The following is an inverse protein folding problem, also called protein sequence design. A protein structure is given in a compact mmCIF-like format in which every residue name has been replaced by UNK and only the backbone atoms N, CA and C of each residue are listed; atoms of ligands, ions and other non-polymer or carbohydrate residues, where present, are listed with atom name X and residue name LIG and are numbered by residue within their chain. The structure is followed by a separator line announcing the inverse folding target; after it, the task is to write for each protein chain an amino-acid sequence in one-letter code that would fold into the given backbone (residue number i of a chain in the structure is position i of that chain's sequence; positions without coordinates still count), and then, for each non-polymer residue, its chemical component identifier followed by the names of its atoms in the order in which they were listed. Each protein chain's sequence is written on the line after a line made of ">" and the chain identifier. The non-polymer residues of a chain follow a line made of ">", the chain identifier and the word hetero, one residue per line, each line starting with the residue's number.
data_IF_140674236053
#
_entry.id   IF_140674236053
#
_cell.length_a   1.000
_cell.length_b   1.000
_cell.length_c   1.000
_cell.angle_alpha   90.00
_cell.angle_beta   90.00
_cell.angle_gamma   90.00
#
_symmetry.space_group_name_H-M   'P 1'
#
loop_
_entity.id
_entity.type
_entity.pdbx_description
1 polymer ?
#
# COMPACT_ATOMS: atom_id res chain seq x y z
N UNK A 1 -46.91 13.77 -55.63
CA UNK A 1 -46.74 13.27 -54.24
C UNK A 1 -45.16 13.16 -53.80
N UNK A 2 -44.50 13.53 -53.21
CA UNK A 2 -43.03 13.69 -52.66
C UNK A 2 -42.85 13.33 -50.98
N UNK A 3 -42.66 12.19 -51.08
CA UNK A 3 -42.36 11.24 -49.30
C UNK A 3 -41.54 12.35 -49.09
N UNK A 4 -41.48 12.61 -48.03
CA UNK A 4 -40.49 13.68 -47.12
C UNK A 4 -39.72 12.98 -46.19
N UNK A 5 -38.63 12.43 -46.19
CA UNK A 5 -37.85 11.05 -44.90
C UNK A 5 -37.32 11.82 -43.98
N UNK A 6 -37.33 11.96 -42.94
CA UNK A 6 -37.39 12.37 -41.97
C UNK A 6 -36.45 11.91 -41.10
N UNK A 7 -34.58 11.82 -41.00
CA UNK A 7 -33.57 11.54 -40.60
C UNK A 7 -33.95 11.70 -39.50
N UNK A 8 -33.84 10.99 -38.30
CA UNK A 8 -33.72 11.54 -36.52
C UNK A 8 -32.43 11.11 -36.56
N UNK A 9 -31.59 12.06 -36.10
CA UNK A 9 -30.07 11.90 -35.81
C UNK A 9 -30.63 11.90 -34.02
N UNK A 10 -30.30 10.95 -33.51
CA UNK A 10 -29.91 10.43 -32.26
C UNK A 10 -28.54 10.78 -31.64
N UNK A 11 -28.32 12.10 -31.38
CA UNK A 11 -26.83 12.62 -30.31
C UNK A 11 -26.47 11.60 -29.15
N UNK A 12 -25.84 10.49 -29.53
CA UNK A 12 -25.56 9.85 -28.35
C UNK A 12 -24.53 11.24 -27.35
N UNK A 13 -25.17 11.39 -26.32
CA UNK A 13 -24.50 12.32 -25.39
C UNK A 13 -23.19 10.81 -24.67
N UNK A 14 -22.26 11.29 -24.76
CA UNK A 14 -20.73 11.09 -24.30
C UNK A 14 -21.32 11.62 -22.60
N UNK A 15 -21.52 11.25 -21.69
CA UNK A 15 -21.45 11.29 -20.64
C UNK A 15 -20.04 11.56 -19.90
N UNK A 16 -19.03 12.39 -19.96
CA UNK A 16 -17.98 13.14 -19.64
C UNK A 16 -17.86 13.00 -18.16
N UNK A 17 -17.74 11.37 -17.67
CA UNK A 17 -17.43 11.59 -15.52
C UNK A 17 -16.29 12.66 -15.66
N UNK A 18 -16.72 13.98 -15.30
CA UNK A 18 -15.62 14.45 -14.58
C UNK A 18 -15.28 14.21 -13.30
N UNK A 19 -13.67 14.64 -13.60
CA UNK A 19 -13.28 14.07 -11.99
C UNK A 19 -13.51 14.89 -10.85
N UNK A 20 -13.89 14.07 -10.32
CA UNK A 20 -14.42 14.52 -8.65
C UNK A 20 -13.29 14.93 -7.89
N UNK A 21 -12.48 14.35 -7.75
CA UNK A 21 -11.26 14.21 -6.74
C UNK A 21 -10.00 14.53 -7.28
N UNK A 22 -9.04 15.11 -6.89
CA UNK A 22 -7.67 15.26 -7.64
C UNK A 22 -6.84 15.21 -6.51
N UNK A 23 -5.29 14.52 -6.52
CA UNK A 23 -4.06 14.67 -5.93
C UNK A 23 -3.36 16.16 -6.33
N UNK A 24 -3.44 16.91 -5.40
CA UNK A 24 -2.03 18.00 -5.46
C UNK A 24 -1.05 17.85 -4.62
N UNK A 25 0.42 17.96 -5.38
CA UNK A 25 1.20 18.11 -5.07
C UNK A 25 1.95 19.09 -3.78
N UNK A 26 2.00 18.32 -2.85
CA UNK A 26 3.07 19.41 -1.55
C UNK A 26 4.15 19.37 -1.57
N UNK A 27 4.65 18.39 -1.02
CA UNK A 27 5.93 18.11 -1.55
C UNK A 27 7.08 16.90 -2.26
N UNK A 28 7.97 16.62 -2.32
CA UNK A 28 8.83 15.59 -2.53
C UNK A 28 10.25 15.80 -2.19
N UNK A 29 10.75 14.82 -1.81
CA UNK A 29 12.23 14.30 -1.21
C UNK A 29 13.08 14.56 -2.39
N UNK A 30 14.56 14.89 -2.27
CA UNK A 30 15.31 14.62 -3.42
C UNK A 30 15.61 13.11 -3.43
N UNK A 31 16.02 12.79 -4.51
CA UNK A 31 16.46 10.83 -5.18
C UNK A 31 17.44 10.45 -4.00
N UNK A 32 17.30 10.51 -2.80
CA UNK A 32 18.23 10.01 -1.81
C UNK A 32 17.51 9.13 -1.37
N UNK A 33 16.52 8.68 -0.93
CA UNK A 33 15.67 7.48 -0.18
C UNK A 33 15.86 6.15 -0.95
N UNK A 34 16.52 5.36 -0.70
CA UNK A 34 17.36 3.92 -1.20
C UNK A 34 15.96 3.05 -1.40
N UNK A 35 15.57 2.90 -2.40
CA UNK A 35 14.81 2.37 -2.84
C UNK A 35 13.56 2.08 -2.06
N UNK A 36 12.92 2.94 -1.79
CA UNK A 36 11.71 3.22 -0.78
C UNK A 36 10.58 2.61 -1.57
N UNK A 37 9.30 1.44 -0.32
CA UNK A 37 8.57 0.67 -1.46
C UNK A 37 6.94 1.03 -0.14
N UNK A 38 7.56 1.08 1.15
CA UNK A 38 6.18 1.54 1.88
C UNK A 38 6.62 3.06 3.02
N UNK A 39 5.24 3.53 2.69
CA UNK A 39 5.30 4.77 4.01
C UNK A 39 4.65 4.24 4.68
N UNK A 40 4.23 4.37 5.68
CA UNK A 40 3.85 4.52 7.11
C UNK A 40 3.97 5.36 7.96
N UNK A 41 2.70 6.44 7.86
CA UNK A 41 2.51 7.47 8.63
C UNK A 41 2.02 6.86 10.38
N UNK A 42 3.09 7.43 11.43
CA UNK A 42 2.45 7.74 12.42
C UNK A 42 2.23 9.34 13.28
N UNK A 43 1.19 9.43 12.65
CA UNK A 43 0.49 10.92 13.09
C UNK A 43 0.59 11.28 14.61
N UNK A 44 0.80 10.42 15.10
CA UNK A 44 0.90 11.21 16.63
C UNK A 44 1.97 11.65 16.79
N UNK A 45 3.26 11.08 16.45
CA UNK A 45 4.65 11.07 16.39
C UNK A 45 5.05 11.73 15.95
N UNK A 46 4.02 12.30 14.78
CA UNK A 46 4.69 13.61 13.57
C UNK A 46 6.23 12.95 12.45
N UNK A 47 5.85 11.05 12.48
CA UNK A 47 7.08 10.57 11.71
C UNK A 47 6.55 9.94 10.61
N UNK A 48 7.16 9.95 9.57
CA UNK A 48 6.58 8.87 8.24
C UNK A 48 8.00 7.71 8.61
N UNK A 49 7.66 6.58 9.10
CA UNK A 49 8.41 5.58 8.49
C UNK A 49 8.46 4.84 6.88
N UNK A 50 9.54 4.76 6.55
CA UNK A 50 9.62 4.11 4.93
C UNK A 50 10.78 3.32 4.83
N UNK A 51 10.25 2.17 4.56
CA UNK A 51 11.21 0.84 4.00
C UNK A 51 12.01 1.08 3.05
N UNK A 52 13.28 0.78 2.78
CA UNK A 52 14.36 1.16 2.46
C UNK A 52 14.68 -0.58 1.96
N UNK A 53 14.80 -0.83 0.85
CA UNK A 53 15.21 -2.12 0.02
C UNK A 53 16.59 -1.98 -0.11
N UNK A 54 17.36 -0.92 -0.67
CA UNK A 54 18.62 -0.59 -0.92
C UNK A 54 19.20 -1.59 -1.72
N UNK A 55 18.68 -2.50 -2.43
CA UNK A 55 19.43 -3.65 -3.38
C UNK A 55 18.34 -4.10 -4.27
N UNK A 56 18.39 -5.57 -4.18
CA UNK A 56 17.71 -6.14 -5.43
C UNK A 56 16.10 -5.93 -4.25
N UNK A 57 15.07 -6.28 -5.19
CA UNK A 57 13.86 -6.37 -4.77
C UNK A 57 13.18 -7.87 -3.88
N UNK A 58 14.58 -8.59 -4.11
CA UNK A 58 14.04 -9.95 -3.11
C UNK A 58 14.96 -10.79 -2.80
N UNK A 59 16.39 -9.26 -2.70
CA UNK A 59 18.10 -10.47 -2.27
C UNK A 59 17.70 -10.30 -0.40
N UNK A 60 18.90 -11.09 -0.40
CA UNK A 60 18.53 -11.79 1.62
C UNK A 60 20.51 -11.26 1.32
N UNK A 61 20.55 -9.74 1.11
CA UNK A 61 21.66 -9.01 1.05
C UNK A 61 22.00 -8.07 2.53
N UNK A 62 21.47 -7.85 3.36
CA UNK A 62 21.63 -7.46 4.49
C UNK A 62 21.71 -5.52 4.11
N UNK A 63 21.29 -5.09 3.17
CA UNK A 63 21.37 -4.07 2.45
C UNK A 63 20.38 -2.92 2.95
N UNK A 64 19.07 -3.76 3.17
CA UNK A 64 17.94 -3.04 3.59
C UNK A 64 17.80 -2.71 4.89
N UNK A 65 16.49 -2.00 5.21
CA UNK A 65 16.49 -0.97 6.50
C UNK A 65 15.11 -0.53 6.34
N UNK A 66 15.34 0.57 7.53
CA UNK A 66 13.53 1.62 7.64
C UNK A 66 14.17 2.86 8.14
N UNK A 67 14.30 3.57 7.42
CA UNK A 67 14.33 5.31 7.51
C UNK A 67 13.37 5.96 7.93
N UNK A 68 13.27 7.38 8.54
CA UNK A 68 12.65 8.21 9.21
C UNK A 68 12.39 9.37 8.01
N UNK A 69 10.96 10.01 8.19
CA UNK A 69 10.92 11.32 7.56
C UNK A 69 10.07 12.31 8.17
N UNK A 70 10.48 13.40 8.37
CA UNK A 70 9.12 14.28 9.29
C UNK A 70 8.28 14.29 7.93
N UNK A 71 6.78 14.49 8.56
CA UNK A 71 5.80 14.88 7.49
C UNK A 71 5.82 15.79 6.86
N UNK A 72 6.85 16.62 6.59
CA UNK A 72 6.82 17.75 5.56
C UNK A 72 7.94 17.79 4.12
N UNK A 73 8.51 16.33 4.92
CA UNK A 73 9.31 15.70 3.82
C UNK A 73 11.00 16.42 4.15
N UNK A 74 11.35 16.83 5.48
CA UNK A 74 12.59 17.10 5.62
C UNK A 74 13.19 16.10 6.66
N UNK A 75 14.48 16.20 7.33
CA UNK A 75 14.95 15.18 8.54
C UNK A 75 15.30 13.90 7.93
N UNK A 76 15.63 13.33 6.74
CA UNK A 76 15.36 12.18 6.14
C UNK A 76 16.88 11.08 6.83
N UNK A 77 16.29 10.26 7.62
CA UNK A 77 17.60 9.41 8.41
C UNK A 77 17.54 8.33 7.16
N UNK A 78 17.86 8.05 6.66
CA UNK A 78 17.95 6.31 6.14
C UNK A 78 18.62 5.05 6.88
N UNK A 79 19.30 5.71 8.29
CA UNK A 79 19.93 4.50 9.19
C UNK A 79 19.04 4.29 10.15
N UNK A 80 17.96 4.99 10.66
CA UNK A 80 17.23 4.21 11.86
C UNK A 80 17.42 2.97 11.82
N UNK A 81 16.74 1.74 11.23
CA UNK A 81 17.06 0.36 11.19
C UNK A 81 18.31 0.06 10.22
N UNK A 82 19.18 -0.37 9.99
CA UNK A 82 19.87 -0.90 9.11
C UNK A 82 19.74 -2.66 9.22
N UNK A 83 20.68 -3.38 8.32
CA UNK A 83 20.72 -4.88 8.62
C UNK A 83 19.50 -5.71 7.91
N UNK A 84 18.64 -5.20 7.52
CA UNK A 84 17.28 -5.70 6.97
C UNK A 84 18.04 -6.05 5.30
N UNK A 85 17.10 -7.04 4.98
CA UNK A 85 17.24 -7.92 3.48
C UNK A 85 16.85 -6.75 2.76
N UNK A 86 14.90 -7.17 1.94
CA UNK A 86 14.45 -5.94 1.71
C UNK A 86 13.05 -5.73 1.73
N UNK A 87 12.93 -5.42 2.85
CA UNK A 87 11.71 -4.84 4.17
C UNK A 87 11.10 -4.13 2.88
N UNK A 88 9.47 -4.56 2.97
CA UNK A 88 8.41 -4.07 2.12
C UNK A 88 7.49 -3.45 3.31
N UNK A 89 5.89 -3.87 3.36
CA UNK A 89 5.08 -3.39 4.01
C UNK A 89 5.51 -3.39 5.19
N UNK A 90 4.84 -2.33 5.82
CA UNK A 90 5.03 -1.87 7.41
C UNK A 90 3.72 -1.74 7.93
N UNK A 91 3.80 -2.09 9.05
CA UNK A 91 2.31 -1.84 10.47
C UNK A 91 2.73 -1.68 11.45
N UNK A 92 2.32 -0.88 12.50
CA UNK A 92 2.04 -0.79 13.01
C UNK A 92 1.45 -0.95 14.71
N UNK A 93 1.69 -1.12 15.75
CA UNK A 93 0.89 -1.33 17.19
C UNK A 93 1.21 -1.48 18.36
N UNK A 94 0.54 -0.60 18.99
CA UNK A 94 1.65 -0.83 20.58
C UNK A 94 2.89 -0.49 20.88
N UNK A 95 3.36 0.93 20.16
CA UNK A 95 4.96 1.14 20.40
C UNK A 95 5.85 0.22 19.65
N UNK A 96 5.50 -0.82 18.57
CA UNK A 96 5.86 -1.72 17.56
C UNK A 96 6.19 -1.23 16.38
N UNK A 97 6.97 -1.12 15.36
CA UNK A 97 6.92 -1.55 14.35
C UNK A 97 6.69 -3.11 13.64
N UNK A 98 6.36 -3.30 12.62
CA UNK A 98 6.43 -4.40 12.10
C UNK A 98 6.74 -4.34 10.61
N UNK A 99 7.81 -4.96 9.99
CA UNK A 99 8.53 -5.03 8.37
C UNK A 99 8.25 -5.92 7.81
N UNK A 100 7.83 -6.63 6.68
CA UNK A 100 7.79 -7.86 5.87
C UNK A 100 9.20 -8.01 5.14
N UNK A 101 9.93 -8.98 5.49
CA UNK A 101 11.34 -8.70 5.29
C UNK A 101 11.48 -10.47 4.27
N UNK A 102 11.43 -10.28 3.28
CA UNK A 102 11.40 -11.75 2.51
C UNK A 102 10.55 -12.97 3.02
N UNK A 103 10.89 -13.43 4.43
CA UNK A 103 10.87 -14.73 4.87
C UNK A 103 10.10 -14.88 6.40
N UNK A 104 10.15 -13.37 7.02
CA UNK A 104 10.35 -13.13 7.79
C UNK A 104 9.35 -11.67 8.37
N UNK A 105 9.06 -11.61 9.61
CA UNK A 105 8.24 -10.36 9.68
C UNK A 105 9.31 -10.17 10.74
N UNK A 106 9.99 -8.53 10.92
CA UNK A 106 10.82 -7.88 11.82
C UNK A 106 9.98 -7.12 12.97
N UNK A 107 10.12 -7.41 13.99
CA UNK A 107 9.55 -6.63 15.19
C UNK A 107 10.84 -5.81 15.25
N UNK A 108 10.63 -4.35 16.03
CA UNK A 108 10.73 -3.03 15.95
C UNK A 108 10.40 -2.14 17.01
N UNK A 109 11.22 -2.05 18.23
CA UNK A 109 10.59 -1.20 19.13
C UNK A 109 10.63 0.22 18.42
N UNK A 110 9.69 1.01 18.49
CA UNK A 110 9.47 2.41 17.65
C UNK A 110 10.04 3.18 18.54
N UNK A 111 10.37 3.35 20.17
CA UNK A 111 10.74 4.14 21.42
C UNK A 111 12.19 4.22 21.12
N UNK A 112 13.36 2.69 20.85
CA UNK A 112 14.36 2.66 21.11
C UNK A 112 15.27 2.32 20.07
N UNK A 113 14.31 2.17 18.85
CA UNK A 113 15.06 1.81 17.34
C UNK A 113 15.60 0.81 17.23
N UNK A 114 15.46 -0.37 18.32
CA UNK A 114 15.68 -1.93 18.20
C UNK A 114 15.01 -2.82 17.50
N UNK A 115 15.73 -3.73 16.63
CA UNK A 115 14.92 -5.16 16.37
C UNK A 115 15.00 -6.06 17.62
N UNK A 116 13.56 -6.33 18.11
CA UNK A 116 13.41 -6.86 19.54
C UNK A 116 13.02 -8.74 19.10
N UNK A 117 12.58 -8.69 17.49
CA UNK A 117 12.05 -10.11 17.15
C UNK A 117 12.20 -10.42 15.55
N UNK A 118 12.61 -11.22 15.37
CA UNK A 118 12.64 -11.56 13.83
C UNK A 118 11.91 -13.14 13.81
N UNK A 119 10.14 -13.20 13.59
CA UNK A 119 9.26 -14.08 13.42
C UNK A 119 9.94 -14.76 11.85
N UNK A 120 10.28 -15.77 11.93
CA UNK A 120 10.32 -16.70 10.68
C UNK A 120 8.98 -17.07 10.34
N UNK A 121 8.71 -16.95 8.77
CA UNK A 121 7.29 -18.11 8.69
C UNK A 121 8.00 -18.84 7.87
N UNK A 122 7.06 -20.62 8.01
CA UNK A 122 8.06 -21.34 7.65
C UNK A 122 7.53 -21.43 6.20
N UNK A 123 8.05 -21.40 5.37
CA UNK A 123 8.31 -22.15 3.52
C UNK A 123 7.53 -20.52 3.14
N UNK A 124 7.35 -19.15 3.55
CA UNK A 124 7.47 -18.19 2.84
C UNK A 124 8.83 -17.69 2.18
N UNK A 125 8.62 -16.63 1.54
CA UNK A 125 9.93 -16.39 0.41
C UNK A 125 9.34 -15.23 -0.72
N UNK A 126 8.08 -14.71 -0.04
CA UNK A 126 7.70 -13.19 -0.62
C UNK A 126 7.28 -12.34 0.24
N UNK A 127 6.82 -12.04 1.03
CA UNK A 127 6.07 -11.31 1.83
C UNK A 127 6.65 -9.75 1.67
N UNK A 128 5.59 -9.18 1.58
CA UNK A 128 5.31 -8.04 1.20
C UNK A 128 4.18 -7.46 1.80
N UNK A 129 3.15 -7.00 1.41
CA UNK A 129 2.51 -6.16 2.70
C UNK A 129 1.92 -6.50 4.09
N UNK A 130 2.02 -5.69 4.72
CA UNK A 130 1.93 -5.97 6.44
C UNK A 130 0.84 -5.05 6.66
N UNK A 131 0.07 -5.93 7.78
CA UNK A 131 -0.87 -4.72 7.97
C UNK A 131 -1.02 -5.40 9.56
N UNK A 132 -2.07 -4.05 10.61
CA UNK A 132 -2.47 -5.15 12.09
C UNK A 132 -3.34 -4.32 12.62
N UNK A 133 -3.77 -5.65 13.08
CA UNK A 133 -5.49 -5.64 13.58
C UNK A 133 -5.24 -4.26 14.74
N UNK A 134 -6.60 -4.28 15.39
CA UNK A 134 -7.09 -3.52 16.35
C UNK A 134 -6.61 -4.15 17.84
N UNK A 135 -6.52 -5.40 17.89
CA UNK A 135 -5.91 -6.61 18.49
C UNK A 135 -4.59 -7.03 18.85
N UNK A 136 -4.01 -6.52 17.97
CA UNK A 136 -2.36 -6.57 17.79
C UNK A 136 -2.04 -7.92 16.59
N UNK A 137 -3.08 -8.80 16.00
CA UNK A 137 -2.45 -9.69 15.10
C UNK A 137 -2.12 -8.96 13.53
N UNK A 138 -0.70 -9.53 13.63
CA UNK A 138 -0.34 -8.83 11.93
C UNK A 138 -0.88 -9.80 11.03
N UNK A 139 -1.03 -9.13 9.97
CA UNK A 139 -1.32 -9.98 8.96
C UNK A 139 -0.17 -9.47 7.53
N UNK A 140 -0.05 -10.39 6.89
CA UNK A 140 1.04 -10.25 5.87
C UNK A 140 1.22 -11.12 4.58
N UNK A 141 1.08 -10.17 3.68
CA UNK A 141 0.85 -11.04 2.37
C UNK A 141 1.95 -11.59 1.85
N UNK A 142 2.31 -12.88 1.20
CA UNK A 142 3.10 -13.60 0.56
C UNK A 142 2.51 -13.89 -1.21
N UNK A 143 3.24 -12.85 -1.38
CA UNK A 143 3.00 -12.80 -3.34
C UNK A 143 4.01 -14.49 -4.24
N UNK A 144 4.29 -14.87 -3.76
CA UNK A 144 4.83 -16.03 -4.36
C UNK A 144 4.42 -17.38 -3.63
N UNK A 145 4.09 -17.38 -2.74
CA UNK A 145 3.15 -18.23 -1.66
C UNK A 145 1.86 -18.49 -2.33
N UNK A 146 1.18 -17.29 -2.89
CA UNK A 146 -0.56 -16.87 -2.76
C UNK A 146 -0.80 -17.10 -1.71
N UNK A 147 -0.37 -16.79 -0.67
CA UNK A 147 -0.75 -16.68 0.85
C UNK A 147 -1.07 -15.35 1.39
N UNK A 148 -1.39 -15.36 2.13
CA UNK A 148 -1.55 -14.31 3.54
C UNK A 148 -1.59 -15.06 5.06
N UNK A 149 -0.50 -14.76 5.59
CA UNK A 149 -0.49 -15.17 6.94
C UNK A 149 -0.88 -14.44 7.99
N UNK A 150 -1.20 -15.30 9.03
CA UNK A 150 -1.61 -13.70 10.50
C UNK A 150 -0.75 -14.47 11.67
N UNK A 151 -0.05 -13.73 12.51
CA UNK A 151 0.93 -13.70 13.32
C UNK A 151 -0.11 -13.54 14.74
N UNK A 152 -0.40 -14.54 15.56
CA UNK A 152 -0.83 -13.90 16.74
C UNK A 152 -0.40 -14.59 17.88
N UNK A 153 0.32 -13.76 18.66
CA UNK A 153 0.95 -14.29 19.96
C UNK A 153 2.44 -14.27 19.34
N UNK A 154 3.28 -13.97 18.00
CA UNK A 154 4.55 -14.54 17.96
C UNK A 154 4.12 -15.98 16.75
N UNK A 155 3.69 -16.42 17.07
CA UNK A 155 2.73 -17.61 15.87
C UNK A 155 2.31 -17.28 14.61
N UNK A 156 3.02 -18.24 13.90
CA UNK A 156 2.16 -17.61 12.25
C UNK A 156 1.56 -18.31 11.88
N UNK A 157 0.92 -18.48 10.96
CA UNK A 157 -0.22 -19.14 10.57
C UNK A 157 -0.70 -19.11 9.17
N UNK A 158 -1.58 -19.89 8.36
CA UNK A 158 -2.05 -19.22 6.85
C UNK A 158 -3.57 -19.09 7.18
N UNK A 159 -3.61 -17.41 6.65
CA UNK A 159 -5.02 -17.35 7.48
C UNK A 159 -6.13 -17.23 5.80
N UNK A 160 -5.95 -16.64 4.93
CA UNK A 160 -6.08 -17.50 3.58
C UNK A 160 -4.90 -17.60 2.13
N UNK A 161 -5.51 -18.84 1.68
CA UNK A 161 -4.64 -19.49 0.98
C UNK A 161 -5.12 -19.40 -0.97
N UNK A 162 -4.33 -19.55 -1.57
CA UNK A 162 -4.90 -19.43 -3.42
C UNK A 162 -5.29 -17.92 -3.65
N UNK A 163 -4.56 -17.05 -2.67
CA UNK A 163 -4.93 -15.18 -3.13
C UNK A 163 -3.00 -14.94 -3.96
N UNK A 164 -4.03 -15.86 -5.41
CA UNK A 164 -2.79 -15.22 -6.78
C UNK A 164 -2.10 -13.91 -6.62
N UNK A 165 -1.25 -13.47 -6.39
CA UNK A 165 -0.77 -12.06 -6.14
C UNK A 165 -1.13 -11.07 -5.32
N UNK A 166 -1.07 -11.85 -4.13
CA UNK A 166 -1.24 -11.27 -3.08
C UNK A 166 -0.16 -10.14 -3.12
N UNK A 167 -0.41 -9.04 -2.33
CA UNK A 167 -0.21 -7.92 -2.09
C UNK A 167 -0.84 -7.31 -1.52
N UNK A 168 -1.16 -5.72 -1.76
CA UNK A 168 -1.92 -4.59 -0.33
C UNK A 168 -2.66 -5.71 0.49
N UNK A 169 -2.35 -4.60 1.76
CA UNK A 169 -3.20 -5.54 2.85
C UNK A 169 -3.65 -3.94 3.80
N UNK A 170 -5.26 -3.90 4.61
CA UNK A 170 -5.52 -3.19 5.05
C UNK A 170 -6.62 -3.85 5.98
N UNK A 171 -5.98 -3.94 7.35
CA UNK A 171 -7.33 -4.55 8.81
C UNK A 171 -8.49 -3.13 9.04
N UNK A 172 -9.44 -3.76 8.63
CA UNK A 172 -10.91 -2.69 9.26
C UNK A 172 -11.25 -3.12 9.97
N UNK A 173 -11.71 -2.95 11.34
CA UNK A 173 -12.51 -3.70 12.29
C UNK A 173 -12.29 -4.78 12.60
N UNK A 174 -13.39 -5.73 12.00
CA UNK A 174 -13.09 -7.13 12.06
C UNK A 174 -12.79 -7.84 10.30
N UNK A 175 -12.62 -6.81 9.40
CA UNK A 175 -12.49 -7.36 8.24
C UNK A 175 -10.77 -7.20 7.73
N UNK A 176 -10.29 -7.58 6.74
CA UNK A 176 -9.11 -7.76 6.32
C UNK A 176 -9.32 -7.34 4.29
N UNK A 177 -8.72 -5.75 4.36
CA UNK A 177 -9.01 -5.86 3.07
C UNK A 177 -7.88 -5.96 2.36
N UNK A 178 -8.01 -6.61 0.99
CA UNK A 178 -6.66 -7.06 0.12
C UNK A 178 -6.54 -7.08 -1.47
N UNK A 179 -5.52 -6.97 -1.57
CA UNK A 179 -5.17 -7.24 -3.38
C UNK A 179 -4.94 -8.91 -3.22
N UNK A 180 -5.75 -9.42 -4.71
CA UNK A 180 -5.34 -10.29 -5.51
C UNK A 180 -5.67 -9.91 -6.84
N UNK A 181 -4.05 -9.75 -7.34
CA UNK A 181 -3.49 -9.03 -8.39
C UNK A 181 -4.20 -7.32 -8.54
N UNK A 182 -4.80 -7.80 -9.64
CA UNK A 182 -5.54 -6.41 -9.58
C UNK A 182 -7.28 -6.29 -9.34
N UNK A 183 -7.35 -7.38 -8.26
CA UNK A 183 -8.87 -7.51 -7.33
C UNK A 183 -8.35 -6.69 -6.31
N UNK A 184 -9.35 -5.91 -5.98
CA UNK A 184 -9.78 -5.21 -4.49
C UNK A 184 -10.73 -6.18 -4.03
N UNK A 185 -10.13 -6.70 -2.98
CA UNK A 185 -10.89 -7.46 -2.24
C UNK A 185 -10.96 -7.62 -0.61
N UNK A 186 -12.31 -8.05 0.08
CA UNK A 186 -12.36 -7.95 1.64
C UNK A 186 -12.70 -9.49 2.30
N UNK A 187 -12.06 -9.50 2.88
CA UNK A 187 -12.58 -10.88 3.50
C UNK A 187 -13.02 -10.38 5.33
N UNK A 188 -14.31 -10.86 5.43
CA UNK A 188 -14.94 -11.10 6.64
C UNK A 188 -14.12 -11.75 7.66
N UNK A 189 -14.98 -11.07 8.98
CA UNK A 189 -14.49 -12.61 10.26
C UNK A 189 -14.23 -13.77 10.01
N UNK A 190 -15.28 -14.63 8.98
CA UNK A 190 -15.87 -15.61 9.24
C UNK A 190 -14.86 -15.92 7.51
N UNK A 191 -13.65 -15.22 7.22
CA UNK A 191 -12.82 -15.74 6.09
C UNK A 191 -14.29 -15.64 4.47
N UNK A 192 -14.97 -14.78 4.82
CA UNK A 192 -16.14 -15.03 3.31
C UNK A 192 -15.41 -13.96 2.34
N UNK A 193 -14.76 -13.93 1.51
CA UNK A 193 -14.48 -13.08 0.75
C UNK A 193 -15.55 -12.19 -0.56
N UNK A 194 -15.76 -10.89 -0.55
CA UNK A 194 -16.22 -9.87 -1.66
C UNK A 194 -15.45 -9.29 -2.63
N UNK A 195 -15.67 -9.52 -3.43
CA UNK A 195 -15.19 -8.51 -4.57
C UNK A 195 -15.42 -7.09 -4.28
N UNK A 196 -14.46 -6.06 -4.26
CA UNK A 196 -15.14 -4.39 -3.95
C UNK A 196 -14.85 -3.67 -5.28
N UNK A 197 -13.67 -4.13 -5.83
CA UNK A 197 -13.47 -3.80 -7.49
C UNK A 197 -12.37 -4.24 -8.61
N UNK A 198 -12.49 -4.24 -9.42
CA UNK A 198 -11.78 -4.97 -10.39
C UNK A 198 -10.84 -3.51 -11.01
N UNK A 199 -9.58 -3.54 -10.47
CA UNK A 199 -8.94 -2.33 -11.04
C UNK A 199 -7.66 -2.86 -13.04
N UNK A 200 -7.66 -1.49 -13.23
CA UNK A 200 -6.81 -1.68 -14.95
C UNK A 200 -5.36 -2.42 -14.62
N UNK A 201 -4.85 -2.59 -13.35
CA UNK A 201 -3.62 -3.19 -13.03
C UNK A 201 -3.12 -3.61 -11.62
N UNK A 202 -2.51 -4.70 -11.59
CA UNK A 202 -1.84 -4.98 -10.32
C UNK A 202 -2.05 -4.43 -8.79
N UNK A 203 -2.80 -4.55 -7.86
CA UNK A 203 -2.53 -3.46 -6.73
C UNK A 203 -1.72 -3.43 -6.10
N UNK A 204 -1.40 -2.56 -5.22
CA UNK A 204 0.34 -2.48 -4.18
C UNK A 204 -0.04 -2.28 -2.90
N UNK A 205 -0.66 -0.51 -3.21
CA UNK A 205 -0.96 -0.13 -1.42
C UNK A 205 -2.40 0.20 -1.18
N UNK A 206 -3.09 -0.55 -0.65
CA UNK A 206 -4.64 0.04 0.21
C UNK A 206 -4.24 0.80 0.95
N UNK A 207 -5.60 1.94 0.97
CA UNK A 207 -5.76 3.12 2.10
C UNK A 207 -6.94 3.60 2.29
N UNK A 208 -7.61 2.72 3.23
CA UNK A 208 -9.20 3.36 3.13
C UNK A 208 -9.25 5.13 3.59
N UNK A 209 -9.81 6.18 3.15
CA UNK A 209 -10.33 7.15 3.55
C UNK A 209 -11.37 7.48 3.90
N UNK A 210 -12.35 6.77 4.50
CA UNK A 210 -13.75 7.07 5.07
C UNK A 210 -14.54 6.64 4.17
N UNK A 211 -16.10 6.59 4.70
CA UNK A 211 -17.39 6.71 4.13
C UNK A 211 -17.32 5.38 3.31
N UNK A 212 -16.12 4.22 3.60
CA UNK A 212 -15.87 2.75 2.61
C UNK A 212 -15.34 2.77 1.24
N UNK A 213 -14.58 4.47 1.02
CA UNK A 213 -13.57 4.73 -0.36
C UNK A 213 -12.52 4.17 0.31
N UNK A 214 -11.42 4.03 -0.92
CA UNK A 214 -9.87 3.69 -0.82
C UNK A 214 -9.42 4.84 -1.98
N UNK A 215 -8.55 4.72 -1.23
CA UNK A 215 -6.81 5.25 -2.15
C UNK A 215 -6.43 3.85 -2.48
N UNK A 216 -6.02 3.67 -3.76
CA UNK A 216 -5.39 2.42 -4.35
C UNK A 216 -4.44 2.55 -5.40
N UNK A 217 -2.78 1.91 -5.01
CA UNK A 217 -1.93 2.37 -6.07
C UNK A 217 -2.10 1.03 -7.04
N UNK A 218 -1.03 1.29 -7.70
CA UNK A 218 -0.16 0.37 -8.56
C UNK A 218 1.20 0.37 -8.84
N UNK A 219 2.18 -0.54 -8.52
CA UNK A 219 3.84 -0.37 -8.57
C UNK A 219 3.67 0.43 -10.38
N UNK A 220 3.10 0.20 -11.25
CA UNK A 220 3.54 0.42 -12.68
C UNK A 220 3.20 2.27 -12.33
N UNK A 221 2.93 3.19 -11.51
CA UNK A 221 3.27 4.17 -11.29
C UNK A 221 1.05 4.67 -11.36
N UNK A 222 0.07 3.65 -11.09
CA UNK A 222 -1.23 4.33 -11.02
C UNK A 222 -1.16 4.81 -9.12
N UNK A 223 -2.07 5.84 -9.26
CA UNK A 223 -2.97 5.77 -8.39
C UNK A 223 -4.49 6.14 -8.09
N UNK A 224 -5.74 5.53 -7.51
CA UNK A 224 -6.69 5.80 -8.00
C UNK A 224 -7.82 5.80 -6.60
N UNK A 225 -8.53 6.87 -6.94
CA UNK A 225 -9.87 6.71 -6.01
C UNK A 225 -10.68 5.68 -6.27
N UNK A 226 -11.16 4.72 -5.15
CA UNK A 226 -11.88 4.09 -5.15
C UNK A 226 -13.21 3.97 -4.65
N UNK A 227 -14.25 3.86 -4.87
CA UNK A 227 -15.76 4.61 -4.02
C UNK A 227 -15.67 3.16 -3.59
N UNK A 228 -16.88 3.39 -2.45
CA UNK A 228 -17.58 2.09 -1.90
C UNK A 228 -18.60 0.75 -2.99
N UNK A 229 -19.11 1.86 -4.02
CA UNK A 229 -19.75 0.80 -5.47
C UNK A 229 -18.80 0.60 -5.91
N UNK A 230 -17.32 0.32 -5.90
CA UNK A 230 -16.39 -0.40 -6.96
C UNK A 230 -16.28 0.97 -8.18
N UNK A 231 -16.83 2.02 -8.12
CA UNK A 231 -16.45 3.16 -9.09
C UNK A 231 -14.51 3.44 -8.96
N UNK A 232 -14.05 3.37 -10.47
CA UNK A 232 -12.84 3.89 -10.41
C UNK A 232 -12.48 5.46 -10.85
N UNK A 233 -11.88 5.85 -10.49
CA UNK A 233 -11.35 7.31 -10.54
C UNK A 233 -9.93 7.24 -10.63
N UNK A 234 -9.31 7.97 -11.83
CA UNK A 234 -7.64 7.97 -12.04
C UNK A 234 -7.13 9.44 -11.39
N UNK A 235 -6.58 9.14 -10.29
CA UNK A 235 -5.72 10.45 -9.63
C UNK A 235 -4.73 10.80 -9.80
N UNK A 236 -3.63 9.77 -9.99
CA UNK A 236 -2.65 9.83 -10.38
C UNK A 236 -1.79 8.85 -11.89
N UNK A 237 -1.48 9.35 -12.85
CA UNK A 237 -0.64 8.38 -14.23
C UNK A 237 0.45 8.57 -14.23
N UNK A 238 1.52 8.15 -13.39
CA UNK A 238 3.02 8.35 -13.79
C UNK A 238 3.73 6.98 -14.48
N UNK A 239 2.77 5.93 -15.36
CA UNK A 239 3.64 5.03 -15.94
C UNK A 239 4.21 5.16 -16.68
N UNK A 240 3.85 5.99 -18.01
CA UNK A 240 4.52 6.02 -19.29
C UNK A 240 5.91 6.75 -18.47
N UNK A 241 5.91 7.59 -17.39
CA UNK A 241 7.35 8.32 -16.76
C UNK A 241 7.99 7.20 -16.30
N UNK A 242 7.95 5.99 -16.24
CA UNK A 242 8.16 4.95 -15.48
C UNK A 242 8.72 5.14 -14.19
N UNK A 243 7.62 6.28 -12.98
CA UNK A 243 7.43 6.35 -11.98
C UNK A 243 6.72 5.54 -10.90
N UNK A 244 7.48 5.11 -10.38
CA UNK A 244 6.46 3.80 -9.55
C UNK A 244 5.89 4.67 -8.85
N UNK A 245 4.43 3.56 -8.26
CA UNK A 245 3.55 3.86 -7.02
C UNK A 245 3.61 3.02 -5.96
N UNK A 246 4.20 2.69 -5.03
CA UNK A 246 4.61 1.44 -4.24
C UNK A 246 3.46 1.94 -3.13
N UNK A 247 3.40 1.06 -2.03
CA UNK A 247 2.67 0.89 -0.77
C UNK A 247 2.43 2.63 -0.25
N UNK A 248 1.43 2.76 -0.13
CA UNK A 248 1.29 4.24 0.10
C UNK A 248 0.97 4.24 1.86
N UNK A 249 1.06 5.49 2.30
CA UNK A 249 0.43 5.80 3.86
C UNK A 249 -0.33 6.86 3.34
N UNK A 250 -1.89 6.89 4.39
CA UNK A 250 -2.58 8.25 4.29
C UNK A 250 -3.11 8.89 5.76
N UNK A 251 -2.65 9.84 6.31
CA UNK A 251 -3.07 10.88 7.15
C UNK A 251 -4.65 10.93 7.33
N UNK A 252 -5.78 10.44 7.48
CA UNK A 252 -6.82 10.87 7.55
C UNK A 252 -7.42 11.85 8.23
N UNK A 253 -6.19 12.90 8.67
CA UNK A 253 -6.80 14.18 9.86
C UNK A 253 -6.54 15.60 8.43
N UNK A 254 -5.04 15.11 7.61
CA UNK A 254 -5.05 16.40 6.76
C UNK A 254 -5.45 15.96 5.58
N UNK A 255 -5.92 14.22 5.48
CA UNK A 255 -6.12 14.16 3.94
C UNK A 255 -4.78 14.16 2.86
N UNK A 256 -3.59 13.80 3.89
CA UNK A 256 -2.29 13.46 2.67
C UNK A 256 -2.05 12.01 2.73
N UNK A 257 -2.00 12.28 1.18
CA UNK A 257 -1.62 10.46 1.07
C UNK A 257 0.29 10.38 0.47
N UNK A 258 0.70 9.74 1.21
CA UNK A 258 2.59 9.42 0.85
C UNK A 258 3.03 8.64 0.39
N UNK A 259 3.01 8.68 -0.80
CA UNK A 259 3.91 7.82 -2.24
C UNK A 259 5.03 7.49 -1.97
N UNK A 260 5.71 6.62 -1.58
CA UNK A 260 7.28 6.19 -2.23
C UNK A 260 7.00 5.66 -3.70
N UNK A 261 8.60 6.30 -4.50
CA UNK A 261 8.52 5.98 -5.71
C UNK A 261 10.27 5.11 -5.75
N UNK A 262 9.84 3.98 -5.78
CA UNK A 262 10.54 2.57 -6.03
C UNK A 262 11.93 3.47 -6.51
N UNK A 263 11.98 3.37 -8.12
CA UNK A 263 13.15 3.42 -8.92
C UNK A 263 13.33 4.86 -8.48
N UNK A 264 12.30 5.69 -8.25
CA UNK A 264 12.68 7.10 -8.20
C UNK A 264 13.50 7.56 -7.20
N UNK A 265 13.67 6.64 -6.22
CA UNK A 265 14.21 6.63 -4.92
C UNK A 265 13.41 8.30 -4.02
N UNK A 266 12.46 8.17 -3.98
CA UNK A 266 11.82 9.50 -3.82
C UNK A 266 10.75 8.88 -2.56
N UNK A 267 10.13 10.34 -2.01
CA UNK A 267 8.69 9.87 -1.45
C UNK A 267 8.21 11.27 -1.73
N UNK A 268 6.75 10.96 -1.95
CA UNK A 268 5.96 12.29 -2.04
C UNK A 268 4.92 12.74 -1.37
N UNK A 269 4.60 13.93 -1.15
CA UNK A 269 3.45 13.82 -0.38
C UNK A 269 2.09 14.80 -1.38
N UNK A 270 0.74 14.33 -1.64
CA UNK A 270 0.09 14.92 -1.67
C UNK A 270 -1.66 15.46 -1.37
N UNK A 271 -2.22 16.30 -1.20
CA UNK A 271 -3.24 16.81 -0.53
C UNK A 271 -4.48 15.65 -1.47
N UNK A 272 -5.46 14.90 -1.31
CA UNK A 272 -6.38 14.78 -1.65
C UNK A 272 -7.62 15.84 -1.46
N UNK A 273 -8.13 16.10 -2.34
CA UNK A 273 -9.36 17.26 -2.73
C UNK A 273 -10.47 16.23 -3.35
#
# INVERSE_FOLDING_TARGET
>A
MKKLSFIFLAGISIASNAQTHKLEKLWQTDTIVAVPESVLPDISNKILYVSLIDGGGWDADGKGGVGKIDPDGKNYNGTWITGLNAPKGLGMYNGKLYAADISEVVAIDMKTGRVEKKIAIDSANGLNDITVDNKGNVYVSDSRKAKIWRIENGVSSVYLNNIKGANGLKAIGNDLLFAQGNLLQKANAQKQITKIAELPAGIDGIEPIGNGDFIVTAWQGYIWYVSANGTIETLLDTHEAKKNTADIGYDPVKKIVYVPSFNGKTVAAYLLK
#
